data_IF_640735115791
#
_entry.id   IF_640735115791
#
_cell.length_a   1.000
_cell.length_b   1.000
_cell.length_c   1.000
_cell.angle_alpha   90.00
_cell.angle_beta   90.00
_cell.angle_gamma   90.00
#
_symmetry.space_group_name_H-M   'P 1'
#
loop_
_entity.id
_entity.type
_entity.pdbx_description
1 polymer ?
#
# COMPACT_ATOMS: atom_id res chain seq x y z
N UNK A 1 -21.84 12.91 6.47
CA UNK A 1 -21.08 12.37 5.59
C UNK A 1 -20.08 11.70 5.79
N UNK A 2 -19.23 10.26 6.63
CA UNK A 2 -17.92 10.04 6.82
C UNK A 2 -17.57 9.31 5.35
N UNK A 3 -16.78 10.11 5.15
CA UNK A 3 -15.77 9.95 3.72
C UNK A 3 -14.58 8.81 4.14
N UNK A 4 -15.25 7.22 3.74
CA UNK A 4 -14.54 6.61 3.61
C UNK A 4 -13.55 6.28 2.63
N UNK A 5 -11.97 5.77 2.98
CA UNK A 5 -11.25 5.43 1.41
C UNK A 5 -10.47 3.74 2.03
N UNK A 6 -10.65 3.63 0.89
CA UNK A 6 -9.25 2.01 0.82
C UNK A 6 -8.29 2.30 -0.24
N UNK A 7 -6.98 2.27 0.64
CA UNK A 7 -5.31 2.01 0.06
C UNK A 7 -5.35 0.95 0.22
N UNK A 8 -5.51 0.13 -1.17
CA UNK A 8 -5.01 -1.10 -1.78
C UNK A 8 -3.41 -1.64 -1.71
N UNK A 9 -3.27 -2.43 -1.27
CA UNK A 9 -1.70 -2.84 -2.49
C UNK A 9 -0.93 -4.15 -1.75
N UNK A 10 -0.19 -4.64 -1.97
CA UNK A 10 1.30 -5.57 -1.71
C UNK A 10 1.52 -5.65 -0.63
N UNK A 11 2.36 -4.26 -0.07
CA UNK A 11 2.89 -3.62 0.90
C UNK A 11 4.11 -4.95 1.21
N UNK A 12 4.26 -5.19 0.29
CA UNK A 12 5.55 -6.58 0.72
C UNK A 12 7.44 -6.08 0.30
N UNK A 13 7.64 -5.51 1.37
CA UNK A 13 6.93 -4.71 2.54
C UNK A 13 6.41 -3.44 2.58
N UNK A 14 5.93 -3.06 3.49
CA UNK A 14 5.51 -1.67 3.35
C UNK A 14 6.91 -0.52 3.71
N UNK A 15 6.70 0.68 2.50
CA UNK A 15 7.50 1.87 2.68
C UNK A 15 7.38 2.67 3.17
N UNK A 16 8.76 4.05 3.15
CA UNK A 16 8.61 5.15 3.44
C UNK A 16 7.56 5.66 2.97
N UNK A 17 7.40 5.63 1.29
CA UNK A 17 6.34 6.18 0.63
C UNK A 17 5.23 5.61 0.49
N UNK A 18 4.91 4.31 1.03
CA UNK A 18 3.45 3.94 1.65
C UNK A 18 3.04 4.80 2.97
N UNK A 19 3.77 4.98 3.67
CA UNK A 19 3.64 5.35 5.16
C UNK A 19 3.48 7.22 4.32
N UNK A 20 4.12 7.78 3.62
CA UNK A 20 3.49 9.20 3.30
C UNK A 20 1.98 9.39 2.36
N UNK A 21 1.97 8.38 2.08
CA UNK A 21 0.55 8.43 1.26
C UNK A 21 -0.51 8.21 2.04
N UNK A 22 -0.16 7.08 3.19
CA UNK A 22 -1.57 6.92 3.63
C UNK A 22 -1.91 7.88 5.25
N UNK A 23 -0.65 8.76 5.34
CA UNK A 23 -0.48 9.94 6.23
C UNK A 23 -1.30 11.42 5.16
N UNK A 24 -0.87 11.01 4.33
CA UNK A 24 -1.41 12.14 3.31
C UNK A 24 -3.60 11.79 3.46
N UNK A 25 -3.40 10.38 3.05
CA UNK A 25 -4.79 9.95 2.28
C UNK A 25 -6.00 9.97 3.84
N UNK A 26 -5.15 10.17 5.15
CA UNK A 26 -5.61 10.05 6.51
C UNK A 26 -5.78 11.66 6.59
N UNK A 27 -4.99 12.56 6.32
CA UNK A 27 -5.52 13.89 6.65
C UNK A 27 -6.81 14.50 5.49
N UNK A 28 -7.16 13.77 4.64
CA UNK A 28 -8.47 14.06 3.81
C UNK A 28 -9.69 13.18 3.78
N UNK A 29 -9.57 12.16 3.87
CA UNK A 29 -10.54 10.88 4.50
C UNK A 29 -10.38 10.55 6.08
N UNK A 30 -12.17 10.53 6.40
CA UNK A 30 -12.43 10.43 7.74
C UNK A 30 -11.88 9.20 8.15
N UNK A 31 -11.70 7.97 7.68
CA UNK A 31 -11.26 7.01 7.80
C UNK A 31 -10.63 6.14 6.25
N UNK A 32 -9.42 5.58 6.78
CA UNK A 32 -8.94 5.26 5.54
C UNK A 32 -8.59 3.76 6.43
N UNK A 33 -8.29 2.53 5.23
CA UNK A 33 -8.75 0.99 5.44
C UNK A 33 -7.28 0.94 4.39
N UNK A 34 -6.04 0.75 4.99
CA UNK A 34 -5.07 0.26 4.19
C UNK A 34 -5.18 -1.01 4.18
N UNK A 35 -5.30 -1.73 2.90
CA UNK A 35 -5.85 -2.94 2.75
C UNK A 35 -4.70 -3.88 1.60
N UNK A 36 -4.29 -4.97 2.69
CA UNK A 36 -3.24 -5.72 1.78
C UNK A 36 -3.69 -7.03 1.26
N UNK A 37 -3.48 -7.01 -0.37
CA UNK A 37 -3.72 -8.03 -0.67
C UNK A 37 -2.64 -9.50 -0.62
N UNK A 38 -3.43 -10.47 -0.27
CA UNK A 38 -2.83 -11.82 -0.09
C UNK A 38 -2.03 -11.92 -1.84
N UNK A 39 -2.38 -11.53 -3.22
CA UNK A 39 -1.34 -11.51 -4.09
C UNK A 39 -0.80 -12.63 -4.35
N UNK A 40 -0.95 -14.45 -4.02
CA UNK A 40 -0.21 -15.55 -4.31
C UNK A 40 0.62 -15.57 -5.58
N UNK A 41 -0.46 -14.79 -6.37
CA UNK A 41 0.99 -15.17 -7.62
C UNK A 41 1.96 -14.38 -8.40
N UNK A 42 2.28 -13.05 -7.19
CA UNK A 42 3.14 -12.82 -7.06
C UNK A 42 3.96 -13.02 -6.14
N UNK A 43 4.27 -14.54 -5.80
CA UNK A 43 4.63 -14.83 -4.59
C UNK A 43 5.49 -14.05 -3.71
N UNK A 44 4.64 -13.30 -2.80
CA UNK A 44 5.52 -12.46 -1.73
C UNK A 44 6.69 -12.63 -1.19
N UNK A 45 7.29 -11.90 -0.71
CA UNK A 45 8.55 -12.33 0.60
C UNK A 45 8.11 -12.59 1.93
N UNK A 46 6.89 -11.74 1.79
CA UNK A 46 6.49 -12.21 3.52
C UNK A 46 5.40 -12.78 3.56
N UNK A 47 4.66 -13.23 4.32
CA UNK A 47 3.31 -13.91 4.32
C UNK A 47 2.02 -12.96 4.47
N UNK A 48 0.90 -13.03 3.97
CA UNK A 48 -0.18 -11.81 4.05
C UNK A 48 -0.50 -11.31 5.72
N UNK A 49 0.15 -12.27 6.56
CA UNK A 49 -0.32 -12.35 8.38
C UNK A 49 1.14 -11.32 8.31
N UNK A 50 2.12 -11.44 8.12
CA UNK A 50 3.49 -10.73 8.69
C UNK A 50 3.56 -9.14 7.91
N UNK A 51 2.68 -9.18 6.74
CA UNK A 51 2.76 -7.75 5.95
C UNK A 51 1.88 -7.33 6.67
N UNK A 52 0.21 -7.68 7.28
CA UNK A 52 -0.67 -6.95 7.75
C UNK A 52 -0.20 -6.46 9.38
N UNK A 53 0.55 -7.49 10.11
CA UNK A 53 1.22 -6.94 11.70
C UNK A 53 2.16 -6.16 11.49
N UNK A 54 3.21 -5.73 10.23
CA UNK A 54 4.07 -4.93 9.96
C UNK A 54 3.87 -3.51 9.78
N UNK A 55 2.49 -3.12 8.73
CA UNK A 55 2.03 -2.48 8.04
C UNK A 55 0.96 -1.80 9.84
N UNK A 56 0.65 -2.74 10.64
CA UNK A 56 0.08 -2.47 11.80
C UNK A 56 0.94 -1.71 12.93
N UNK A 57 1.95 -1.87 13.07
CA UNK A 57 2.88 -1.16 14.20
C UNK A 57 3.52 -0.15 13.18
N UNK A 58 3.45 -0.55 12.02
CA UNK A 58 4.09 1.40 11.27
C UNK A 58 3.49 2.47 11.48
N UNK A 59 1.90 1.90 10.97
CA UNK A 59 0.89 2.63 11.24
C UNK A 59 0.27 2.98 12.24
N UNK A 60 0.55 2.72 13.37
CA UNK A 60 -0.10 2.44 14.81
C UNK A 60 -0.38 3.90 15.08
N UNK A 61 0.42 4.97 15.24
CA UNK A 61 -0.06 6.35 15.41
C UNK A 61 -0.54 7.18 14.79
N UNK A 62 -1.64 6.51 13.52
CA UNK A 62 -2.44 7.58 12.68
C UNK A 62 -4.02 6.63 13.42
N UNK A 63 -4.82 7.27 14.04
CA UNK A 63 -5.74 7.23 14.90
C UNK A 63 -6.85 7.16 13.90
N UNK A 64 -7.13 7.28 12.28
CA UNK A 64 -8.35 6.83 11.39
C UNK A 64 -7.47 6.22 10.32
N UNK A 65 -6.43 5.04 11.05
CA UNK A 65 -6.01 4.13 10.24
C UNK A 65 -6.42 2.61 10.48
N UNK A 66 -7.52 1.92 9.79
CA UNK A 66 -7.59 0.70 10.00
C UNK A 66 -6.76 -0.50 8.65
N UNK A 67 -6.24 -1.74 9.11
CA UNK A 67 -5.01 -2.26 8.71
C UNK A 67 -6.15 -3.20 8.33
N UNK A 68 -6.16 -4.14 7.36
CA UNK A 68 -6.98 -5.68 6.73
C UNK A 68 -6.07 -6.38 5.70
N UNK A 69 -6.29 -7.32 6.13
CA UNK A 69 -5.81 -8.60 4.78
C UNK A 69 -7.01 -8.41 4.20
N UNK A 70 -6.81 -9.43 2.93
CA UNK A 70 -7.55 -9.83 2.05
C UNK A 70 -7.01 -10.32 0.39
N UNK A 71 -8.48 -10.99 0.30
CA UNK A 71 -8.43 -11.79 -0.94
C UNK A 71 -9.16 -11.30 -2.09
N UNK A 72 -8.91 -11.70 -3.38
CA UNK A 72 -9.74 -11.57 -4.40
C UNK A 72 -9.98 -10.08 -5.20
N UNK A 73 -11.10 -9.77 -5.93
CA UNK A 73 -10.81 -8.61 -5.92
C UNK A 73 -11.18 -7.12 -5.43
N UNK A 74 -9.92 -6.06 -5.55
CA UNK A 74 -10.21 -4.64 -4.29
C UNK A 74 -11.81 -4.30 -4.67
N UNK A 75 -12.19 -4.05 -6.09
CA UNK A 75 -13.83 -3.82 -5.95
C UNK A 75 -14.78 -4.88 -5.19
N UNK A 76 -14.79 -6.27 -5.05
CA UNK A 76 -15.38 -7.15 -3.88
C UNK A 76 -15.17 -6.00 -2.34
N UNK A 77 -13.72 -6.46 -2.22
CA UNK A 77 -13.11 -6.10 -0.69
C UNK A 77 -13.97 -4.19 -0.14
N UNK A 78 -13.79 -3.18 -1.12
CA UNK A 78 -14.60 -2.27 -1.05
C UNK A 78 -16.25 -2.36 -1.17
N UNK A 79 -16.55 -2.95 -2.06
CA UNK A 79 -18.36 -3.09 -2.25
C UNK A 79 -18.46 -3.66 -0.16
N UNK A 80 -17.78 -4.93 0.39
CA UNK A 80 -17.91 -5.43 1.09
C UNK A 80 -17.99 -4.75 2.98
N UNK A 81 -17.26 -3.79 2.29
CA UNK A 81 -16.49 -2.63 3.87
C UNK A 81 -17.53 -1.43 3.12
N UNK A 82 -18.13 -0.86 2.16
CA UNK A 82 -19.01 -0.37 2.03
C UNK A 82 -18.35 1.23 2.24
N UNK A 83 -17.01 1.03 1.20
CA UNK A 83 -15.77 2.20 0.65
C UNK A 83 -16.43 2.51 -0.72
N UNK A 84 -16.41 3.56 -1.53
CA UNK A 84 -16.40 4.06 -2.68
C UNK A 84 -15.52 4.99 -2.90
N UNK A 85 -14.20 4.88 -2.10
CA UNK A 85 -12.96 5.76 -2.71
C UNK A 85 -11.86 4.68 -2.64
N UNK A 86 -11.34 4.58 -3.63
CA UNK A 86 -10.01 3.64 -3.65
C UNK A 86 -8.74 5.16 -3.68
N UNK A 87 -8.35 5.12 -2.95
CA UNK A 87 -6.75 5.89 -2.84
C UNK A 87 -5.55 5.32 -3.73
N UNK A 88 -4.86 5.75 -4.67
CA UNK A 88 -3.70 5.24 -5.12
C UNK A 88 -2.57 6.52 -5.40
N UNK A 89 -1.34 6.02 -5.16
CA UNK A 89 -0.14 6.67 -5.39
C UNK A 89 0.01 6.66 -6.64
N UNK A 90 0.37 7.70 -7.45
CA UNK A 90 0.97 8.19 -8.59
C UNK A 90 2.59 8.82 -8.55
N UNK A 91 3.43 8.31 -8.81
CA UNK A 91 5.18 8.30 -8.77
C UNK A 91 5.48 8.91 -9.80
N UNK A 92 5.26 8.49 -11.30
CA UNK A 92 5.95 8.93 -12.55
C UNK A 92 4.77 8.68 -13.39
N UNK A 93 4.97 9.32 -14.40
CA UNK A 93 3.95 9.44 -15.70
C UNK A 93 3.73 7.59 -16.10
N UNK A 94 4.90 6.90 -16.11
CA UNK A 94 4.82 5.83 -16.39
C UNK A 94 4.08 4.73 -15.59
N UNK A 95 3.50 5.35 -14.82
CA UNK A 95 2.77 4.75 -13.43
C UNK A 95 1.34 4.73 -13.67
N UNK A 96 1.06 6.33 -14.63
CA UNK A 96 -0.45 6.80 -14.96
C UNK A 96 -1.30 6.01 -15.80
N UNK A 97 -0.89 5.40 -16.69
CA UNK A 97 -1.30 4.30 -17.94
C UNK A 97 -1.79 3.79 -17.37
N UNK A 98 -1.26 2.86 -16.79
CA UNK A 98 -2.33 1.87 -16.10
C UNK A 98 -3.09 1.97 -14.85
N UNK A 99 -2.57 2.77 -14.08
CA UNK A 99 -3.57 3.57 -12.99
C UNK A 99 -4.72 4.16 -13.47
N UNK A 100 -4.83 4.72 -15.01
CA UNK A 100 -5.78 5.23 -15.63
C UNK A 100 -6.79 3.93 -15.84
N UNK A 101 -5.83 3.10 -16.52
CA UNK A 101 -7.45 1.55 -17.04
C UNK A 101 -7.79 1.25 -15.88
N UNK A 102 -6.56 1.21 -14.88
CA UNK A 102 -7.40 0.16 -13.66
C UNK A 102 -8.51 0.66 -12.83
N UNK A 103 -8.60 2.01 -12.59
CA UNK A 103 -9.62 3.38 -12.41
C UNK A 103 -10.92 2.47 -13.29
N UNK A 104 -10.41 3.29 -14.62
CA UNK A 104 -11.78 2.58 -15.59
C UNK A 104 -12.32 1.61 -15.60
N UNK A 105 -11.90 0.28 -15.41
CA UNK A 105 -11.84 -1.19 -14.94
C UNK A 105 -12.33 -1.07 -13.98
N UNK A 106 -12.07 -0.53 -12.98
CA UNK A 106 -12.96 -0.87 -11.08
C UNK A 106 -14.09 -0.23 -11.49
N UNK A 107 -14.43 1.29 -12.24
CA UNK A 107 -15.90 1.65 -12.34
C UNK A 107 -16.49 0.53 -12.73
N UNK A 108 -16.29 0.06 -13.89
CA UNK A 108 -17.08 -0.71 -14.52
C UNK A 108 -17.61 -1.83 -13.84
N UNK A 109 -16.85 -2.64 -13.07
CA UNK A 109 -17.08 -3.61 -12.04
C UNK A 109 -18.37 -2.79 -11.07
N UNK A 110 -17.80 -1.78 -10.58
CA UNK A 110 -18.44 -1.40 -9.45
C UNK A 110 -18.70 0.19 -9.54
N UNK A 111 -19.86 0.95 -9.98
CA UNK A 111 -20.15 1.96 -11.11
C UNK A 111 -19.96 3.51 -9.75
N UNK A 112 -20.30 2.64 -8.29
CA UNK A 112 -20.00 3.87 -7.33
C UNK A 112 -18.86 4.20 -6.80
N UNK A 113 -17.67 3.22 -7.52
CA UNK A 113 -16.64 3.46 -6.97
C UNK A 113 -15.52 4.53 -7.75
N UNK A 114 -15.17 5.44 -7.05
CA UNK A 114 -13.48 5.98 -7.19
C UNK A 114 -12.47 6.27 -7.14
N UNK A 115 -11.72 6.91 -8.19
CA UNK A 115 -10.32 6.85 -7.85
C UNK A 115 -9.59 7.85 -7.44
N UNK A 116 -9.25 7.74 -6.29
CA UNK A 116 -8.04 9.73 -6.50
C UNK A 116 -6.95 9.03 -6.24
N UNK A 117 -6.25 9.97 -7.53
CA UNK A 117 -4.81 9.76 -7.01
C UNK A 117 -3.93 10.62 -6.18
N UNK A 118 -3.24 10.27 -5.53
CA UNK A 118 -2.43 11.02 -4.51
C UNK A 118 -0.64 10.77 -5.15
N UNK A 119 -0.15 12.54 -5.00
CA UNK A 119 1.68 12.21 -5.32
C UNK A 119 2.19 11.81 -4.16
N UNK A 120 3.52 11.12 -3.72
CA UNK A 120 4.55 11.13 -3.08
C UNK A 120 4.81 12.49 -2.35
N UNK A 121 5.58 12.68 -1.31
CA UNK A 121 6.50 13.75 -1.74
C UNK A 121 7.78 13.30 -2.08
N UNK A 122 8.75 14.54 -2.60
CA UNK A 122 9.63 14.15 -3.73
C UNK A 122 10.37 13.23 -3.64
N UNK A 123 11.21 13.03 -2.24
CA UNK A 123 11.85 12.45 -1.80
C UNK A 123 11.32 10.57 -1.34
N UNK A 124 10.36 10.18 -2.25
CA UNK A 124 9.68 9.24 -1.86
C UNK A 124 9.44 8.47 -2.91
N UNK A 125 9.82 9.57 -4.08
CA UNK A 125 9.04 9.27 -5.26
C UNK A 125 9.79 8.00 -6.38
N UNK A 126 11.09 7.68 -5.99
CA UNK A 126 12.02 6.49 -6.09
C UNK A 126 11.97 4.97 -5.42
N UNK A 127 11.11 5.26 -4.54
CA UNK A 127 10.76 4.21 -3.63
C UNK A 127 9.94 3.18 -4.16
N UNK A 128 10.72 1.72 -4.49
CA UNK A 128 9.47 0.49 -4.75
C UNK A 128 9.99 -0.55 -3.36
N UNK A 129 8.86 -1.60 -3.31
CA UNK A 129 9.05 -2.48 -2.50
C UNK A 129 9.86 -3.40 -3.02
N UNK A 130 9.85 -3.50 -4.36
CA UNK A 130 11.06 -4.42 -5.36
C UNK A 130 12.06 -4.41 -5.37
N UNK A 131 12.70 -2.88 -5.10
CA UNK A 131 14.06 -2.41 -5.33
C UNK A 131 14.55 -2.41 -3.90
N UNK A 132 14.03 -2.21 -2.66
CA UNK A 132 13.93 -2.56 -1.60
C UNK A 132 14.40 -3.82 -1.40
N UNK A 133 13.35 -4.97 -1.69
CA UNK A 133 13.73 -6.15 -1.22
C UNK A 133 15.12 -6.60 -2.00
N UNK A 134 15.45 -6.04 -3.37
CA UNK A 134 16.44 -6.52 -3.93
C UNK A 134 18.03 -6.00 -3.30
N UNK A 135 17.37 -4.99 -2.73
CA UNK A 135 18.76 -4.49 -1.71
C UNK A 135 18.68 -5.56 -0.70
N UNK A 136 17.52 -5.48 -0.24
CA UNK A 136 17.68 -6.23 1.84
C UNK A 136 18.23 -7.94 1.31
N UNK A 137 17.88 -8.44 0.11
CA UNK A 137 18.32 -9.85 -0.03
C UNK A 137 20.29 -9.79 -0.32
N UNK A 138 20.67 -8.83 -1.35
CA UNK A 138 21.83 -8.53 -1.39
C UNK A 138 22.56 -7.86 -0.27
N UNK A 139 22.01 -8.15 0.62
CA UNK A 139 22.92 -7.04 2.30
C UNK A 139 22.86 -6.00 2.05
N UNK A 140 22.11 -4.74 1.47
CA UNK A 140 22.74 -3.49 1.36
C UNK A 140 21.70 -3.04 2.43
N UNK A 141 21.63 -1.92 2.41
CA UNK A 141 21.33 -1.21 3.93
C UNK A 141 19.92 -0.03 3.42
N UNK A 142 18.46 -0.19 4.19
CA UNK A 142 17.48 -0.38 3.53
C UNK A 142 16.67 1.25 4.40
N UNK A 143 17.33 1.26 5.18
CA UNK A 143 16.99 2.24 6.73
C UNK A 143 16.19 3.45 6.06
N UNK A 144 16.40 4.03 5.29
CA UNK A 144 16.02 5.11 4.66
C UNK A 144 14.66 5.41 3.57
N UNK A 145 14.55 3.82 3.35
CA UNK A 145 13.22 3.28 2.54
C UNK A 145 12.39 2.63 3.46
N UNK A 146 12.38 2.49 4.61
CA UNK A 146 11.92 1.47 5.21
C UNK A 146 11.83 2.07 6.75
N UNK A 147 10.93 2.11 7.46
CA UNK A 147 10.54 2.19 9.08
C UNK A 147 11.43 0.81 9.91
N UNK A 148 12.29 1.13 10.67
CA UNK A 148 13.38 0.50 11.32
C UNK A 148 12.97 -1.07 11.85
N UNK A 149 11.23 -1.15 12.15
CA UNK A 149 11.09 -2.26 12.70
C UNK A 149 10.90 -3.30 11.02
N UNK A 150 10.23 -2.84 9.94
CA UNK A 150 10.67 -3.35 8.66
C UNK A 150 12.21 -3.75 8.29
N UNK A 151 13.05 -2.54 8.48
CA UNK A 151 14.11 -3.05 8.65
C UNK A 151 15.05 -3.78 8.90
N UNK A 152 14.32 -4.33 10.52
CA UNK A 152 14.84 -5.30 11.49
C UNK A 152 14.70 -7.26 10.66
N UNK A 153 13.40 -7.07 10.15
CA UNK A 153 13.25 -8.01 9.64
C UNK A 153 13.50 -8.00 7.78
N UNK A 154 13.86 -7.70 7.14
CA UNK A 154 14.51 -7.32 6.09
C UNK A 154 15.76 -8.20 6.11
N UNK A 155 16.82 -7.46 7.06
CA UNK A 155 17.74 -8.13 7.47
C UNK A 155 18.18 -9.81 8.15
N UNK A 156 16.64 -10.12 8.50
CA UNK A 156 16.85 -11.97 8.36
C UNK A 156 16.43 -12.68 6.91
N UNK A 157 16.64 -11.59 5.76
CA UNK A 157 16.27 -12.11 4.51
C UNK A 157 17.49 -12.06 3.54
N UNK A 158 18.59 -11.69 3.95
CA UNK A 158 19.92 -11.37 3.68
C UNK A 158 20.27 -12.83 3.02
N UNK A 159 21.17 -12.94 1.82
CA UNK A 159 20.90 -14.23 0.69
C UNK A 159 22.35 -14.37 0.43
N UNK A 160 23.27 -13.53 0.94
CA UNK A 160 24.53 -12.87 0.30
C UNK A 160 25.14 -13.11 1.48
#
# INVERSE_FOLDING_TARGET
MKRRAVYPGTFDPITNGHQDLVRRAASVFDHVIVAIASNPNKAPMFPLEKRVALAKQVLGDIGNVEVMGYAGLTVDFARANDVQIVVRGLRAVSDFEFEFQLANMSRHLHRELETVFLTPQEQFTFISSTLVREIAVLGGDVKEFVHPLVAAELRKMKRV
#
